data_IF_946366774825
#
_entry.id   IF_946366774825
#
_cell.length_a   1.000
_cell.length_b   1.000
_cell.length_c   1.000
_cell.angle_alpha   90.00
_cell.angle_beta   90.00
_cell.angle_gamma   90.00
#
_symmetry.space_group_name_H-M   'P 1'
#
loop_
_entity.id
_entity.type
_entity.pdbx_description
1 polymer ?
#
# COMPACT_ATOMS: atom_id res chain seq x y z
N UNK A 1 -25.25 5.53 11.61
CA UNK A 1 -24.53 6.45 10.30
C UNK A 1 -24.22 5.70 9.26
N UNK A 2 -24.90 5.40 8.25
CA UNK A 2 -24.40 4.62 6.99
C UNK A 2 -23.45 5.57 6.34
N UNK A 3 -22.02 5.09 6.27
CA UNK A 3 -21.29 5.59 5.24
C UNK A 3 -21.20 5.08 3.74
N UNK A 4 -21.86 6.42 2.82
CA UNK A 4 -22.48 6.07 1.78
C UNK A 4 -20.87 5.32 0.95
N UNK A 5 -19.67 5.51 1.58
CA UNK A 5 -18.67 5.16 1.04
C UNK A 5 -18.39 3.31 1.09
N UNK A 6 -17.61 2.70 0.53
CA UNK A 6 -17.28 1.51 1.37
C UNK A 6 -15.99 1.53 2.27
N UNK A 7 -15.83 0.80 2.84
CA UNK A 7 -14.60 0.73 3.61
C UNK A 7 -13.46 0.68 3.27
N UNK A 8 -12.61 1.26 3.24
CA UNK A 8 -11.18 1.18 3.01
C UNK A 8 -10.89 -0.40 3.54
N UNK A 9 -9.96 -1.28 2.57
CA UNK A 9 -9.46 -2.41 2.62
C UNK A 9 -7.83 -2.90 2.98
N UNK A 10 -7.16 -1.80 2.35
CA UNK A 10 -5.61 -1.53 1.98
C UNK A 10 -4.95 -0.68 2.37
N UNK A 11 -4.35 -0.43 2.79
CA UNK A 11 -3.63 0.51 3.24
C UNK A 11 -1.69 0.07 2.89
N UNK A 12 -1.68 1.65 2.23
CA UNK A 12 -0.56 1.78 1.35
C UNK A 12 0.85 2.60 2.33
N UNK A 13 2.11 2.04 2.50
CA UNK A 13 2.94 2.77 3.75
C UNK A 13 3.77 2.85 2.95
N UNK A 14 4.14 4.40 3.09
CA UNK A 14 5.47 4.63 2.41
C UNK A 14 6.48 5.51 2.82
N UNK A 15 7.92 4.90 3.40
CA UNK A 15 9.12 5.48 4.39
C UNK A 15 10.00 6.26 3.32
N UNK A 16 9.86 7.26 3.64
CA UNK A 16 11.28 8.08 3.00
C UNK A 16 12.32 8.23 3.69
N UNK A 17 13.68 8.58 3.04
CA UNK A 17 14.85 9.52 3.56
C UNK A 17 14.28 10.52 4.94
N UNK A 18 15.23 10.79 5.43
CA UNK A 18 15.22 11.84 6.43
C UNK A 18 15.25 13.11 5.37
N UNK A 19 14.70 14.15 5.13
CA UNK A 19 13.91 14.83 6.42
C UNK A 19 12.46 14.41 5.74
N UNK A 20 11.94 13.46 5.21
CA UNK A 20 10.87 13.48 4.74
C UNK A 20 9.96 12.17 5.85
N UNK A 21 8.80 12.61 5.89
CA UNK A 21 8.22 11.53 6.80
C UNK A 21 7.67 10.59 6.32
N UNK A 22 7.07 9.40 6.97
CA UNK A 22 5.89 7.80 6.47
C UNK A 22 4.98 9.03 5.98
N UNK A 23 4.25 8.10 4.56
CA UNK A 23 3.18 8.69 4.32
C UNK A 23 2.30 7.04 4.41
N UNK A 24 1.25 7.30 4.50
CA UNK A 24 -0.03 5.93 4.95
C UNK A 24 -1.09 6.57 3.75
N UNK A 25 -1.52 6.35 2.70
CA UNK A 25 -3.13 5.85 1.74
C UNK A 25 -3.50 5.03 1.68
N UNK A 26 -5.42 5.00 2.27
CA UNK A 26 -6.06 3.93 2.26
C UNK A 26 -6.62 3.63 0.76
N UNK A 27 -7.09 2.50 0.61
CA UNK A 27 -8.20 2.07 -0.48
C UNK A 27 -9.06 1.26 -0.47
N UNK A 28 -9.41 1.05 -1.17
CA UNK A 28 -10.95 0.52 -1.17
C UNK A 28 -10.59 -0.59 -2.29
N UNK A 29 -10.19 -0.20 -3.23
CA UNK A 29 -10.04 -1.59 -4.40
C UNK A 29 -8.27 -2.09 -4.55
N UNK A 30 -8.33 -3.05 -4.67
CA UNK A 30 -6.73 -3.77 -4.49
C UNK A 30 -6.24 -3.25 -5.53
N UNK A 31 -6.87 -3.07 -6.85
CA UNK A 31 -6.23 -2.44 -8.17
C UNK A 31 -5.19 -0.79 -8.33
N UNK A 32 -6.02 0.25 -7.36
CA UNK A 32 -5.43 1.42 -7.11
C UNK A 32 -4.46 1.05 -6.11
N UNK A 33 -4.43 0.42 -5.36
CA UNK A 33 -3.37 -0.23 -4.09
C UNK A 33 -2.18 -0.59 -5.19
N UNK A 34 -2.47 -1.35 -5.42
CA UNK A 34 -1.34 -2.16 -6.77
C UNK A 34 -0.61 -0.97 -7.27
N UNK A 35 -1.12 -0.23 -7.82
CA UNK A 35 -1.13 0.72 -8.95
C UNK A 35 0.03 2.18 -8.33
N UNK A 36 -0.96 2.51 -6.92
CA UNK A 36 0.08 3.44 -6.22
C UNK A 36 1.26 2.51 -5.56
N UNK A 37 1.14 1.33 -5.09
CA UNK A 37 2.58 0.84 -4.73
C UNK A 37 3.95 0.37 -5.81
N UNK A 38 3.16 0.32 -7.06
CA UNK A 38 3.84 -0.08 -8.14
C UNK A 38 4.68 1.35 -8.36
N UNK A 39 3.99 2.75 -8.29
CA UNK A 39 4.57 4.22 -8.45
C UNK A 39 5.30 4.51 -8.53
N UNK A 40 4.79 3.99 -6.64
CA UNK A 40 6.11 4.53 -5.62
C UNK A 40 7.51 3.46 -5.71
N UNK A 41 7.35 2.35 -6.03
CA UNK A 41 8.35 1.68 -6.43
C UNK A 41 9.20 2.17 -7.64
N UNK A 42 8.54 2.67 -8.66
CA UNK A 42 8.94 2.93 -9.82
C UNK A 42 9.83 4.62 -9.78
N UNK A 43 9.07 5.12 -8.71
CA UNK A 43 9.60 6.36 -8.89
C UNK A 43 11.15 6.42 -7.81
N UNK A 44 10.98 5.20 -6.89
CA UNK A 44 12.36 4.77 -6.43
C UNK A 44 12.61 6.46 -5.29
N UNK A 45 11.86 6.81 -4.99
CA UNK A 45 11.97 8.20 -3.81
C UNK A 45 11.33 7.38 -2.57
N UNK A 46 10.98 6.28 -2.13
CA UNK A 46 10.16 5.62 -1.08
C UNK A 46 11.31 4.81 -0.66
N UNK A 47 12.15 4.56 0.50
CA UNK A 47 13.46 3.50 0.84
C UNK A 47 12.68 2.31 1.50
N UNK A 48 10.64 2.53 1.70
CA UNK A 48 10.41 1.17 2.07
C UNK A 48 8.86 1.94 1.39
N UNK A 49 7.88 0.30 0.87
CA UNK A 49 6.87 0.76 0.17
C UNK A 49 6.51 -1.08 0.61
N UNK A 50 5.19 -0.74 1.35
CA UNK A 50 4.16 -1.97 2.02
C UNK A 50 3.19 -1.89 1.57
N UNK A 51 2.39 -3.10 1.23
CA UNK A 51 0.65 -2.89 0.92
C UNK A 51 0.35 -3.86 2.36
N UNK A 52 -0.26 -3.24 3.05
CA UNK A 52 -1.32 -4.13 3.83
C UNK A 52 -2.48 -4.37 3.88
N UNK A 53 -3.22 -5.36 4.16
CA UNK A 53 -4.81 -5.61 4.03
C UNK A 53 -5.40 -5.43 5.53
N UNK A 54 -6.22 -4.70 5.75
CA UNK A 54 -6.89 -4.02 6.61
C UNK A 54 -8.11 -5.42 7.36
N UNK A 55 -8.49 -6.07 6.67
CA UNK A 55 -8.98 -7.20 7.18
C UNK A 55 -8.28 -7.95 7.88
N UNK A 56 -7.42 -8.64 7.90
CA UNK A 56 -6.25 -9.54 8.70
C UNK A 56 -5.02 -8.91 8.53
N UNK A 57 -4.45 -8.06 8.17
CA UNK A 57 -2.96 -7.20 8.57
C UNK A 57 -2.12 -7.47 7.50
N UNK A 58 -2.56 -8.87 6.93
CA UNK A 58 -1.29 -9.06 5.67
C UNK A 58 -0.87 -8.93 4.89
N UNK A 59 0.38 -8.92 4.80
CA UNK A 59 1.66 -8.09 3.98
C UNK A 59 1.31 -8.31 2.40
N UNK A 60 0.57 -7.83 1.59
CA UNK A 60 0.41 -8.25 0.06
C UNK A 60 1.83 -7.94 -0.51
N UNK A 61 2.41 -6.56 -0.63
CA UNK A 61 3.43 -6.31 -0.98
C UNK A 61 4.62 -5.75 0.10
N UNK A 62 5.85 -5.71 -0.03
CA UNK A 62 6.93 -5.17 0.73
C UNK A 62 8.38 -5.32 -0.48
N UNK A 63 8.81 -3.78 -1.00
CA UNK A 63 9.58 -3.06 -1.49
C UNK A 63 10.67 -4.10 -0.93
N UNK A 64 11.09 -3.80 0.52
CA UNK A 64 12.41 -4.35 1.04
C UNK A 64 12.51 -5.59 1.26
N UNK A 65 11.86 -6.24 1.75
CA UNK A 65 11.27 -7.77 1.35
C UNK A 65 11.73 -8.53 -0.04
N UNK A 66 11.21 -7.48 -0.81
CA UNK A 66 11.52 -8.04 -1.95
C UNK A 66 9.80 -9.02 -2.32
N UNK A 67 8.98 -8.75 -1.37
CA UNK A 67 8.34 -9.45 -1.53
C UNK A 67 6.73 -9.00 -2.10
N UNK A 68 5.95 -9.24 -3.01
CA UNK A 68 5.27 -9.18 -3.97
C UNK A 68 4.11 -10.25 -3.98
N UNK A 69 2.84 -10.18 -3.82
CA UNK A 69 2.04 -11.12 -4.35
C UNK A 69 1.29 -10.45 -5.54
N UNK A 70 0.64 -11.86 -6.76
CA UNK A 70 -0.16 -11.07 -7.58
C UNK A 70 -1.44 -10.50 -7.61
N UNK A 71 -1.27 -9.73 -7.99
CA UNK A 71 -3.06 -9.11 -7.95
C UNK A 71 -4.50 -9.59 -7.59
N UNK A 72 -4.31 -10.38 -8.35
CA UNK A 72 -5.73 -11.71 -7.69
C UNK A 72 -5.53 -12.34 -6.49
N UNK A 73 -4.68 -12.43 -5.61
CA UNK A 73 -3.91 -12.48 -4.34
C UNK A 73 -4.62 -11.45 -2.86
N UNK A 74 -4.96 -10.12 -4.02
CA UNK A 74 -5.02 -9.03 -2.96
C UNK A 74 -6.24 -8.89 -2.54
#
# INVERSE_FOLDING_TARGET
MITVWPPDRFEVRCTFPPPDSTTSDRYHFAEFAYEAARRHREVGRAQHVQVVRLSDGGVLFDLAASHELPLEAW
#
